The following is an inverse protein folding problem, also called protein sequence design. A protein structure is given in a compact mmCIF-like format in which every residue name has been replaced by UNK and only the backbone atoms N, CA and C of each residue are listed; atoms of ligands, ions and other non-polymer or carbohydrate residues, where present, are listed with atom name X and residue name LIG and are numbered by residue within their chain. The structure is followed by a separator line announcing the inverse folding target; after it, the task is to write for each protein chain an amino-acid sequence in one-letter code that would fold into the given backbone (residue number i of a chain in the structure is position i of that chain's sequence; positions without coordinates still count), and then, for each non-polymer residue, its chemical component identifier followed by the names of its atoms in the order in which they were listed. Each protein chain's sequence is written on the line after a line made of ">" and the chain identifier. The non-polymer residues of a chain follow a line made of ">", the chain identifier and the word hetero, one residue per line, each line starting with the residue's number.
data_IF_639126129717
#
_entry.id   IF_639126129717
#
_cell.length_a   1.000
_cell.length_b   1.000
_cell.length_c   1.000
_cell.angle_alpha   90.00
_cell.angle_beta   90.00
_cell.angle_gamma   90.00
#
_symmetry.space_group_name_H-M   'P 1'
#
loop_
_entity.id
_entity.type
_entity.pdbx_description
1 polymer ?
#
# COMPACT_ATOMS: atom_id res chain seq x y z
N UNK A 1 -8.30 55.93 -28.81
CA UNK A 1 -8.74 54.94 -27.47
C UNK A 1 -9.02 53.45 -27.92
N UNK A 2 -8.57 52.79 -27.38
CA UNK A 2 -8.41 50.97 -27.45
C UNK A 2 -8.53 50.64 -26.58
N UNK A 3 -10.09 50.09 -26.79
CA UNK A 3 -10.52 48.70 -25.77
C UNK A 3 -9.69 47.44 -25.19
N UNK A 4 -9.17 47.60 -24.06
CA UNK A 4 -8.77 45.79 -24.14
C UNK A 4 -9.12 45.47 -22.78
N UNK A 5 -10.22 44.71 -23.22
CA UNK A 5 -10.95 43.84 -23.02
C UNK A 5 -10.35 42.39 -22.41
N UNK A 6 -9.95 42.35 -20.80
CA UNK A 6 -8.84 41.45 -20.35
C UNK A 6 -10.05 40.50 -20.26
N UNK A 7 -10.18 39.23 -20.65
CA UNK A 7 -11.47 38.15 -20.29
C UNK A 7 -10.33 37.50 -19.10
N UNK A 8 -10.79 37.67 -18.69
CA UNK A 8 -10.66 35.80 -16.94
C UNK A 8 -11.42 35.06 -17.16
N UNK A 9 -11.15 33.81 -17.16
CA UNK A 9 -11.21 32.88 -16.04
C UNK A 9 -9.72 32.18 -15.42
N UNK A 10 -9.55 32.97 -14.46
CA UNK A 10 -8.82 31.46 -13.87
C UNK A 10 -9.37 30.49 -13.43
N UNK A 11 -8.26 29.79 -14.75
CA UNK A 11 -8.33 28.02 -14.57
C UNK A 11 -8.60 27.72 -13.02
N UNK A 12 -8.84 27.50 -12.29
CA UNK A 12 -8.75 26.88 -11.23
C UNK A 12 -7.92 25.81 -10.97
N UNK A 13 -6.30 25.90 -11.00
CA UNK A 13 -5.24 24.68 -11.49
C UNK A 13 -5.82 23.70 -10.29
N UNK A 14 -6.72 22.69 -10.93
CA UNK A 14 -6.61 21.77 -9.71
C UNK A 14 -4.85 21.42 -9.74
N UNK A 15 -4.43 21.25 -8.86
CA UNK A 15 -3.23 20.94 -8.15
C UNK A 15 -3.25 19.31 -8.20
N UNK A 16 -3.08 18.55 -9.55
CA UNK A 16 -3.51 17.07 -9.58
C UNK A 16 -1.87 16.66 -9.17
N UNK A 17 -1.76 16.78 -8.06
CA UNK A 17 -0.74 16.41 -7.17
C UNK A 17 -1.09 14.71 -7.69
N UNK A 18 0.00 14.37 -8.59
CA UNK A 18 0.14 12.72 -9.33
C UNK A 18 0.45 12.01 -8.23
N UNK A 19 0.10 11.43 -7.38
CA UNK A 19 0.73 10.92 -5.80
C UNK A 19 1.34 9.65 -6.55
N UNK A 20 2.56 10.02 -6.79
CA UNK A 20 3.26 8.84 -7.17
C UNK A 20 3.61 8.01 -6.13
N UNK A 21 3.04 6.60 -6.61
CA UNK A 21 3.09 5.28 -5.45
C UNK A 21 4.68 5.55 -5.03
N UNK A 22 4.87 5.17 -3.80
CA UNK A 22 6.03 4.70 -3.36
C UNK A 22 6.84 3.72 -3.98
N UNK A 23 7.86 3.93 -4.63
CA UNK A 23 8.28 3.47 -5.89
C UNK A 23 8.92 2.32 -5.05
N UNK A 24 9.02 1.00 -5.73
CA UNK A 24 9.92 -0.04 -5.51
C UNK A 24 10.94 0.16 -4.87
N UNK A 25 11.77 -0.81 -3.65
CA UNK A 25 13.18 -0.55 -3.45
C UNK A 25 13.87 -1.12 -4.21
N UNK A 26 15.05 -0.72 -4.84
CA UNK A 26 16.14 -1.48 -5.38
C UNK A 26 17.01 -2.38 -4.10
N UNK A 27 17.59 -3.76 -4.85
CA UNK A 27 18.34 -4.69 -4.35
C UNK A 27 19.63 -3.81 -3.51
N UNK A 28 20.11 -2.68 -3.69
CA UNK A 28 21.31 -2.31 -3.47
C UNK A 28 20.76 -1.70 -2.35
N UNK A 29 19.93 -1.21 -1.71
CA UNK A 29 19.73 -0.39 -0.39
C UNK A 29 18.23 -0.91 0.29
N UNK A 30 18.35 -2.08 0.24
CA UNK A 30 17.51 -3.06 1.43
C UNK A 30 17.36 -2.30 2.50
N UNK A 31 16.84 -1.75 3.24
CA UNK A 31 17.09 -1.31 5.03
C UNK A 31 16.26 -2.68 5.55
N UNK A 32 17.36 -3.05 7.05
CA UNK A 32 16.49 -3.88 7.78
C UNK A 32 15.75 -3.49 8.51
N UNK A 33 14.38 -4.01 8.32
CA UNK A 33 13.47 -3.36 8.78
C UNK A 33 12.40 -4.70 9.61
N UNK A 34 12.06 -4.86 10.94
CA UNK A 34 11.13 -5.54 11.72
C UNK A 34 11.40 -6.98 11.77
N UNK A 35 10.46 -7.47 12.45
CA UNK A 35 10.63 -8.97 11.86
C UNK A 35 8.87 -9.17 10.53
N UNK A 36 9.63 -9.59 10.24
CA UNK A 36 8.32 -10.16 8.76
C UNK A 36 8.26 -11.95 9.09
N UNK A 37 6.65 -11.72 9.29
CA UNK A 37 6.13 -13.08 9.60
C UNK A 37 4.95 -13.61 8.30
N UNK A 38 5.00 -14.66 8.00
CA UNK A 38 3.98 -15.18 6.63
C UNK A 38 3.37 -16.32 7.46
N UNK A 39 1.83 -16.41 7.78
CA UNK A 39 1.29 -17.73 8.43
C UNK A 39 0.00 -17.86 8.00
N UNK A 40 -0.74 -18.95 7.63
CA UNK A 40 -1.38 -19.60 7.19
C UNK A 40 -2.84 -19.26 8.44
N UNK A 41 -3.70 -18.54 7.74
CA UNK A 41 -4.98 -17.93 8.92
C UNK A 41 -6.24 -18.39 8.27
N UNK A 42 -7.27 -18.58 8.85
CA UNK A 42 -8.51 -18.64 8.38
C UNK A 42 -9.11 -17.45 7.67
N UNK A 43 -9.86 -17.63 7.11
CA UNK A 43 -10.84 -16.44 6.46
C UNK A 43 -11.84 -15.86 7.97
N UNK A 44 -12.23 -16.27 8.41
CA UNK A 44 -13.22 -15.52 9.94
C UNK A 44 -11.89 -14.99 10.87
N UNK A 45 -10.73 -15.91 10.98
CA UNK A 45 -9.63 -15.10 11.65
C UNK A 45 -9.18 -13.17 11.31
N UNK A 46 -8.97 -13.79 9.70
CA UNK A 46 -8.93 -12.23 8.83
C UNK A 46 -9.78 -11.53 9.33
N UNK A 47 -10.70 -11.73 9.00
CA UNK A 47 -11.90 -10.93 9.29
C UNK A 47 -12.41 -10.07 10.47
N UNK A 48 -12.46 -10.66 11.78
CA UNK A 48 -12.12 -10.29 13.09
C UNK A 48 -10.84 -9.65 13.06
N UNK A 49 -9.79 -9.47 12.82
CA UNK A 49 -8.45 -8.90 13.06
C UNK A 49 -9.05 -7.70 12.18
N UNK A 50 -9.72 -7.80 11.35
CA UNK A 50 -10.26 -6.56 9.83
C UNK A 50 -11.33 -5.81 10.97
N UNK A 51 -12.12 -6.05 11.77
CA UNK A 51 -13.18 -5.68 12.33
C UNK A 51 -13.00 -4.82 13.97
N UNK A 52 -11.86 -6.01 14.52
CA UNK A 52 -10.85 -5.23 15.58
C UNK A 52 -10.27 -4.51 15.07
N UNK A 53 -9.46 -4.07 14.46
CA UNK A 53 -8.46 -3.10 13.97
C UNK A 53 -9.22 -1.91 14.25
N UNK A 54 -7.46 -1.36 15.02
CA UNK A 54 -7.93 0.66 15.13
C UNK A 54 -6.80 1.38 14.04
N UNK A 55 -6.13 0.55 13.44
CA UNK A 55 -4.93 0.63 12.24
C UNK A 55 -6.03 2.04 11.88
N UNK A 56 -5.34 3.01 11.23
CA UNK A 56 -5.70 3.76 10.24
C UNK A 56 -6.38 3.60 8.94
N UNK A 57 -5.74 2.35 8.14
CA UNK A 57 -6.41 1.85 7.47
C UNK A 57 -6.84 0.49 7.78
N UNK A 58 -7.68 -0.11 7.80
CA UNK A 58 -7.88 -1.33 7.96
C UNK A 58 -9.49 -1.74 7.31
N UNK A 59 -9.77 -2.43 6.09
CA UNK A 59 -10.24 -2.72 5.06
C UNK A 59 -10.79 -3.74 4.31
N UNK A 60 -11.27 -4.42 4.28
CA UNK A 60 -11.42 -5.82 2.96
C UNK A 60 -11.03 -4.98 1.67
N UNK A 61 -10.32 -5.73 0.71
CA UNK A 61 -9.66 -5.03 -0.23
C UNK A 61 -9.99 -6.07 -1.49
N UNK A 62 -10.47 -5.80 -2.54
CA UNK A 62 -10.42 -7.40 -3.62
C UNK A 62 -9.20 -6.32 -4.74
N UNK A 63 -8.11 -6.69 -4.65
CA UNK A 63 -7.26 -6.83 -4.62
C UNK A 63 -7.23 -7.05 -6.34
N UNK A 64 -8.26 -7.99 -6.86
CA UNK A 64 -7.88 -8.75 -7.88
C UNK A 64 -8.89 -7.75 -9.02
N UNK A 65 -9.42 -7.49 -8.60
CA UNK A 65 -10.52 -6.09 -9.00
C UNK A 65 -10.30 -4.82 -9.23
N UNK A 66 -9.58 -4.42 -8.59
CA UNK A 66 -8.66 -3.07 -8.42
C UNK A 66 -7.43 -3.04 -7.70
N UNK A 67 -6.18 -3.61 -8.06
CA UNK A 67 -5.02 -3.65 -7.39
C UNK A 67 -4.15 -1.90 -7.41
N UNK A 68 -4.82 -1.53 -7.95
CA UNK A 68 -4.19 0.35 -8.12
C UNK A 68 -4.91 0.88 -6.91
N UNK A 69 -6.42 0.90 -6.53
CA UNK A 69 -7.08 1.55 -5.44
C UNK A 69 -5.74 0.52 -4.09
N UNK A 70 -5.11 -0.43 -3.81
CA UNK A 70 -5.20 -0.74 -2.84
C UNK A 70 -3.53 -0.18 -2.65
N UNK A 71 -3.38 0.11 -4.08
CA UNK A 71 -1.60 0.63 -4.19
C UNK A 71 -1.87 2.06 -3.53
N UNK A 72 -2.56 2.55 -3.97
CA UNK A 72 -2.98 3.83 -3.21
C UNK A 72 -3.20 4.29 -1.86
N UNK A 73 -3.90 3.24 -1.54
CA UNK A 73 -3.90 3.38 0.29
C UNK A 73 -3.22 2.98 0.55
N UNK A 74 -1.96 2.06 0.54
CA UNK A 74 -0.77 1.92 0.95
C UNK A 74 0.16 2.61 1.00
N UNK A 75 0.24 3.68 0.17
CA UNK A 75 1.09 4.59 -0.60
C UNK A 75 0.92 5.78 0.33
N UNK A 76 -0.35 5.99 0.49
CA UNK A 76 -0.47 7.26 1.36
C UNK A 76 0.04 7.33 2.69
N UNK A 77 0.48 6.21 3.06
CA UNK A 77 1.16 5.87 4.31
C UNK A 77 2.55 5.71 4.28
N UNK A 78 3.44 5.13 3.06
CA UNK A 78 4.55 5.42 2.90
C UNK A 78 5.03 6.72 2.57
N UNK A 79 4.16 7.75 1.78
CA UNK A 79 4.65 8.34 1.02
C UNK A 79 5.20 9.99 1.92
N UNK A 80 5.98 9.44 2.91
CA UNK A 80 6.73 10.83 3.50
C UNK A 80 8.04 10.07 3.53
N UNK A 81 9.24 10.96 3.01
CA UNK A 81 10.30 10.02 2.62
C UNK A 81 11.22 9.33 3.83
N UNK A 82 12.12 8.18 3.51
CA UNK A 82 12.43 7.18 4.17
C UNK A 82 11.32 6.37 4.58
N UNK A 83 9.89 6.80 4.16
CA UNK A 83 8.95 6.23 4.85
C UNK A 83 8.42 4.49 4.43
N UNK A 84 8.48 3.89 5.77
CA UNK A 84 7.99 2.55 5.52
C UNK A 84 7.16 2.05 6.91
N UNK A 85 5.98 1.78 6.62
CA UNK A 85 4.95 1.12 7.78
C UNK A 85 4.77 -0.20 8.20
N UNK A 86 4.37 -0.49 9.22
CA UNK A 86 3.87 -1.59 9.65
C UNK A 86 2.83 -2.02 9.34
N UNK A 87 2.85 -2.75 8.35
CA UNK A 87 1.03 -3.37 7.58
C UNK A 87 1.05 -5.10 7.87
N UNK A 88 -0.51 -5.58 7.87
CA UNK A 88 -0.62 -7.09 7.72
C UNK A 88 -1.61 -7.38 6.21
N UNK A 89 -1.04 -7.93 5.08
CA UNK A 89 -1.90 -8.42 4.16
C UNK A 89 -2.65 -9.36 4.45
N UNK A 90 -3.44 -9.82 4.14
CA UNK A 90 -4.27 -10.99 4.01
C UNK A 90 -4.49 -11.61 2.50
N UNK A 91 -3.88 -12.69 1.83
CA UNK A 91 -3.33 -12.63 0.93
C UNK A 91 -4.43 -14.24 0.68
N UNK A 92 -4.65 -14.71 -0.57
CA UNK A 92 -4.88 -15.97 -1.16
C UNK A 92 -3.87 -15.79 -1.95
N UNK A 93 -3.07 -17.27 -1.04
CA UNK A 93 -1.82 -17.71 -1.79
C UNK A 93 -1.68 -19.65 -1.76
N UNK A 94 -1.95 -20.07 -3.08
CA UNK A 94 -1.92 -21.74 -2.88
C UNK A 94 -3.40 -22.50 -2.12
N UNK A 95 -4.68 -21.79 -2.52
CA UNK A 95 -5.91 -22.16 -2.10
C UNK A 95 -6.21 -21.56 -0.69
N UNK A 96 -4.83 -20.69 0.11
CA UNK A 96 -5.07 -20.85 1.84
C UNK A 96 -5.13 -19.44 1.69
N UNK A 97 -5.33 -18.63 2.62
CA UNK A 97 -5.63 -17.47 3.21
C UNK A 97 -4.22 -17.33 4.00
N UNK A 98 -3.47 -16.21 3.32
CA UNK A 98 -1.97 -16.05 4.25
C UNK A 98 -1.85 -14.70 5.04
N UNK A 99 -1.80 -14.35 6.30
CA UNK A 99 -1.67 -13.59 6.50
C UNK A 99 -0.37 -13.00 6.90
N UNK A 100 0.34 -11.93 5.70
CA UNK A 100 1.80 -11.50 5.63
C UNK A 100 2.13 -10.38 6.24
N UNK A 101 2.42 -10.07 7.83
CA UNK A 101 2.62 -9.37 8.46
C UNK A 101 4.23 -8.37 8.19
N UNK A 102 4.42 -7.49 8.43
CA UNK A 102 6.03 -6.70 8.73
C UNK A 102 5.75 -5.17 8.02
N UNK A 103 7.18 -4.60 7.44
CA UNK A 103 7.41 -2.73 7.30
C UNK A 103 7.38 -3.42 5.95
N UNK A 104 6.22 -2.30 5.22
CA UNK A 104 6.26 -2.20 4.24
C UNK A 104 6.82 -1.37 3.51
N UNK A 105 8.23 -1.25 2.39
CA UNK A 105 8.98 -0.27 2.39
C UNK A 105 8.90 0.29 0.79
N UNK A 106 7.86 -0.19 -0.20
CA UNK A 106 7.93 0.02 -1.28
C UNK A 106 5.85 -0.65 -1.61
N UNK A 107 5.09 0.34 -2.75
CA UNK A 107 4.14 -0.28 -3.48
C UNK A 107 4.24 0.20 -4.67
N UNK A 108 4.15 -0.57 -5.54
CA UNK A 108 3.35 0.00 -7.07
C UNK A 108 2.26 -0.30 -7.22
N UNK A 109 1.73 -1.05 -8.53
CA UNK A 109 0.17 -0.71 -8.47
C UNK A 109 -0.27 -2.49 -8.76
N UNK A 110 1.32 -3.28 -8.64
CA UNK A 110 1.25 -4.76 -8.85
C UNK A 110 1.44 -5.46 -7.71
N UNK A 111 2.40 -4.59 -6.91
CA UNK A 111 3.12 -5.28 -5.86
C UNK A 111 3.06 -4.27 -4.72
N UNK A 112 3.64 -4.99 -3.68
CA UNK A 112 4.21 -4.59 -2.19
C UNK A 112 4.82 -5.05 -1.58
N UNK A 113 6.07 -4.73 -1.21
CA UNK A 113 7.29 -4.59 -0.67
C UNK A 113 7.46 -4.65 0.67
N UNK A 114 7.62 -6.09 1.40
CA UNK A 114 8.44 -5.51 2.76
C UNK A 114 9.72 -6.24 2.82
N UNK A 115 10.07 -5.31 3.60
CA UNK A 115 11.64 -5.94 4.29
C UNK A 115 11.76 -6.62 5.32
N UNK A 116 12.50 -7.28 5.65
CA UNK A 116 12.63 -7.84 6.49
C UNK A 116 14.08 -7.82 7.24
N UNK A 117 14.38 -8.44 9.13
CA UNK A 117 15.32 -7.85 9.68
C UNK A 117 17.13 -8.67 8.86
N UNK A 118 16.59 -9.78 7.69
CA UNK A 118 18.07 -10.46 7.18
C UNK A 118 18.08 -9.36 6.02
N UNK A 119 17.47 -8.37 5.42
CA UNK A 119 17.85 -7.30 4.48
C UNK A 119 17.63 -8.38 3.11
N UNK A 120 16.07 -8.94 3.58
CA UNK A 120 15.28 -9.36 2.21
C UNK A 120 13.98 -8.86 2.07
N UNK A 121 14.37 -8.63 0.47
CA UNK A 121 13.18 -7.75 -0.35
C UNK A 121 11.57 -8.90 -0.29
N UNK A 122 10.61 -8.78 0.50
CA UNK A 122 9.64 -10.34 0.05
C UNK A 122 8.13 -9.32 -0.49
N UNK A 123 8.15 -9.85 -1.66
CA UNK A 123 7.30 -9.20 -2.51
C UNK A 123 6.04 -10.10 -2.60
N UNK A 124 4.61 -9.32 -2.45
CA UNK A 124 3.73 -9.61 -2.78
C UNK A 124 2.65 -9.18 -3.70
N UNK A 125 2.09 -10.18 -4.53
CA UNK A 125 1.08 -9.48 -5.77
C UNK A 125 0.14 -8.88 -4.91
N UNK A 126 -0.59 -7.65 -5.38
CA UNK A 126 -1.77 -7.00 -4.85
C UNK A 126 -2.60 -7.71 -5.49
N UNK A 127 -2.97 -8.26 -6.66
CA UNK A 127 -3.85 -9.11 -7.07
C UNK A 127 -4.07 -10.49 -5.93
N UNK A 128 -3.24 -10.83 -5.56
CA UNK A 128 -3.94 -11.98 -4.58
C UNK A 128 -4.52 -11.03 -2.93
N UNK A 129 -4.70 -9.67 -2.68
CA UNK A 129 -4.44 -9.33 -1.53
C UNK A 129 -6.38 -9.26 -1.52
N UNK A 130 -6.76 -10.02 -0.15
CA UNK A 130 -8.34 -9.74 0.31
C UNK A 130 -8.65 -8.60 1.51
N UNK A 131 -7.87 -8.30 2.26
CA UNK A 131 -7.91 -7.49 3.64
C UNK A 131 -6.32 -6.71 3.18
N UNK A 132 -6.49 -5.73 3.88
CA UNK A 132 -5.35 -5.14 4.71
C UNK A 132 -5.35 -4.39 5.88
N UNK A 133 -4.36 -4.38 6.97
CA UNK A 133 -4.58 -3.29 7.57
C UNK A 133 -3.20 -3.02 7.70
N UNK A 134 -3.04 -1.40 7.88
CA UNK A 134 -1.89 -0.84 7.80
C UNK A 134 -2.27 0.50 8.50
N UNK A 135 -0.95 0.65 9.18
CA UNK A 135 -0.81 2.27 10.08
C UNK A 135 -0.07 3.49 9.51
#
# INVERSE_FOLDING_TARGET
>A
MTLSSQNTPKETAMDLMTRTLAGLVAERTIPAFGPYSCNAVSLDSALDRLVSSTAPIAQAADGHGDPRSVAMLISDRVGVGFGATTGTLFVFHREQMTAVAGVIVGVDDSVVQFADQHRKLRTWPLTAVFALIAD
#
